data_IF_815839212021
#
_entry.id   IF_815839212021
#
_cell.length_a   1.000
_cell.length_b   1.000
_cell.length_c   1.000
_cell.angle_alpha   90.00
_cell.angle_beta   90.00
_cell.angle_gamma   90.00
#
_symmetry.space_group_name_H-M   'P 1'
#
loop_
_entity.id
_entity.type
_entity.pdbx_description
1 polymer ?
#
# COMPACT_ATOMS: atom_id res chain seq x y z
N UNK A 1 24.94 5.37 -5.43
CA UNK A 1 24.42 5.25 -6.74
C UNK A 1 23.59 6.05 -7.24
N UNK A 2 23.49 6.42 -8.10
CA UNK A 2 22.58 7.08 -9.27
C UNK A 2 21.12 6.07 -9.08
N UNK A 3 20.67 7.09 -8.94
CA UNK A 3 18.88 5.87 -8.66
C UNK A 3 19.02 6.05 -10.31
N UNK A 4 19.45 5.60 -10.47
CA UNK A 4 18.86 4.74 -12.35
C UNK A 4 17.19 4.96 -12.40
N UNK A 5 17.03 4.34 -13.64
CA UNK A 5 15.48 4.99 -13.89
C UNK A 5 14.53 3.85 -13.47
N UNK A 6 14.76 2.66 -13.21
CA UNK A 6 14.42 1.88 -11.98
C UNK A 6 13.72 2.71 -10.68
N UNK A 7 14.88 3.52 -10.23
CA UNK A 7 14.69 3.95 -8.27
C UNK A 7 13.99 5.31 -8.56
N UNK A 8 13.94 5.74 -9.81
CA UNK A 8 12.82 7.24 -9.67
C UNK A 8 11.48 6.23 -10.10
N UNK A 9 11.33 4.99 -10.93
CA UNK A 9 9.50 4.82 -11.18
C UNK A 9 9.84 3.85 -9.78
N UNK A 10 10.03 3.40 -9.00
CA UNK A 10 9.65 2.40 -7.93
C UNK A 10 9.46 3.64 -6.93
N UNK A 11 10.20 5.05 -6.43
CA UNK A 11 9.55 6.36 -6.16
C UNK A 11 8.47 6.50 -6.21
N UNK A 12 8.02 6.79 -7.80
CA UNK A 12 7.20 7.35 -8.37
C UNK A 12 6.01 6.18 -8.12
N UNK A 13 5.64 4.82 -8.08
CA UNK A 13 4.80 4.02 -7.95
C UNK A 13 4.54 3.66 -6.55
N UNK A 14 5.49 4.35 -5.45
CA UNK A 14 5.22 4.16 -4.42
C UNK A 14 4.06 5.43 -3.70
N UNK A 15 4.67 6.08 -4.04
CA UNK A 15 3.62 7.60 -3.90
C UNK A 15 2.82 7.32 -4.71
N UNK A 16 2.77 6.97 -5.97
CA UNK A 16 1.50 6.51 -6.25
C UNK A 16 -0.10 4.88 -5.69
N UNK A 17 0.87 4.78 -4.49
CA UNK A 17 0.13 3.95 -3.59
C UNK A 17 -0.34 4.27 -2.49
N UNK A 18 0.69 5.68 -1.84
CA UNK A 18 0.65 6.32 -0.46
C UNK A 18 -1.21 7.18 -1.18
N UNK A 19 -0.91 7.40 -2.52
CA UNK A 19 -2.07 8.42 -2.83
C UNK A 19 -3.66 7.75 -3.02
N UNK A 20 -3.25 6.05 -3.89
CA UNK A 20 -4.15 5.51 -4.43
C UNK A 20 -4.73 4.83 -3.18
N UNK A 21 -3.74 4.55 -2.10
CA UNK A 21 -4.62 4.08 -0.69
C UNK A 21 -5.58 4.16 0.07
N UNK A 22 -6.20 5.70 0.49
CA UNK A 22 -7.33 6.29 0.74
C UNK A 22 -8.49 6.05 -0.27
N UNK A 23 -8.04 6.23 -1.57
CA UNK A 23 -8.75 6.22 -2.38
C UNK A 23 -9.68 4.82 -2.72
N UNK A 24 -8.56 3.76 -2.80
CA UNK A 24 -9.15 2.20 -3.00
C UNK A 24 -9.88 1.67 -1.63
N UNK A 25 -9.34 2.12 -0.64
CA UNK A 25 -10.09 1.76 0.88
C UNK A 25 -11.30 2.50 0.78
N UNK A 26 -11.95 3.60 0.42
CA UNK A 26 -13.06 4.29 0.83
C UNK A 26 -13.71 3.72 -0.57
N UNK A 27 -13.60 3.45 -2.06
CA UNK A 27 -14.31 3.41 -2.92
C UNK A 27 -14.92 2.12 -2.64
N UNK A 28 -13.84 0.87 -1.62
CA UNK A 28 -14.43 -0.80 -1.32
C UNK A 28 -15.20 -0.50 -0.45
N UNK A 29 -14.58 0.38 0.46
CA UNK A 29 -15.82 0.65 1.57
C UNK A 29 -17.16 1.37 1.37
N UNK A 30 -17.21 2.48 0.46
CA UNK A 30 -18.34 3.00 -0.22
C UNK A 30 -19.17 2.05 -1.52
N UNK A 31 -18.47 0.98 -1.69
CA UNK A 31 -19.19 -0.43 -2.19
C UNK A 31 -19.61 -1.41 -1.88
N UNK A 32 -18.80 -1.41 -0.60
CA UNK A 32 -19.72 -2.49 0.45
C UNK A 32 -20.76 -2.38 1.18
N UNK A 33 -20.89 -0.82 1.11
CA UNK A 33 -22.25 -0.22 1.83
C UNK A 33 -23.13 -0.90 1.25
N UNK A 34 -23.47 -0.73 -0.46
CA UNK A 34 -24.54 -1.44 -1.02
C UNK A 34 -24.21 -2.92 -1.43
N UNK A 35 -23.08 -3.76 -0.83
CA UNK A 35 -22.57 -5.14 -1.17
C UNK A 35 -22.87 -5.87 -0.30
N UNK A 36 -23.23 -7.14 0.08
CA UNK A 36 -23.44 -8.34 1.36
C UNK A 36 -22.18 -8.27 1.54
N UNK A 37 -21.25 -8.16 0.94
CA UNK A 37 -19.66 -8.64 1.05
C UNK A 37 -18.58 -7.67 0.97
N UNK A 38 -18.08 -7.30 1.49
CA UNK A 38 -16.57 -6.20 1.61
C UNK A 38 -15.47 -6.86 0.80
N UNK A 39 -15.41 -8.35 0.55
CA UNK A 39 -14.08 -8.71 -0.20
C UNK A 39 -14.91 -8.81 -1.83
N UNK A 40 -16.07 -8.90 -2.47
CA UNK A 40 -16.70 -9.01 -3.43
C UNK A 40 -16.17 -7.29 -4.01
N UNK A 41 -16.64 -6.11 -2.99
CA UNK A 41 -16.36 -4.74 -3.44
C UNK A 41 -15.06 -4.27 -3.39
N UNK A 42 -13.97 -4.99 -2.63
CA UNK A 42 -12.60 -4.68 -2.76
C UNK A 42 -12.19 -5.36 -4.33
N UNK A 43 -12.71 -6.37 -4.72
CA UNK A 43 -12.14 -6.90 -5.26
C UNK A 43 -12.44 -6.61 -6.70
N UNK A 44 -13.76 -5.88 -6.70
CA UNK A 44 -14.04 -4.82 -8.21
C UNK A 44 -13.35 -3.71 -8.37
N UNK A 45 -12.94 -2.74 -6.70
CA UNK A 45 -11.99 -1.93 -6.96
C UNK A 45 -10.08 -2.30 -7.43
N UNK A 46 -10.03 -3.44 -6.96
CA UNK A 46 -8.99 -4.01 -7.08
C UNK A 46 -8.59 -4.25 -8.90
N UNK A 47 -9.71 -4.81 -9.69
CA UNK A 47 -9.44 -5.25 -10.73
C UNK A 47 -9.83 -3.80 -11.54
N UNK A 48 -10.47 -2.86 -11.18
CA UNK A 48 -10.66 -1.80 -12.20
C UNK A 48 -8.89 -0.80 -11.73
N UNK A 49 -8.32 -0.64 -10.34
CA UNK A 49 -7.01 -0.49 -10.17
C UNK A 49 -5.84 -1.06 -11.59
N UNK A 50 -5.67 -2.52 -11.09
CA UNK A 50 -4.97 -3.19 -11.85
C UNK A 50 -5.46 -2.84 -13.22
N UNK A 51 -6.76 -2.48 -14.19
CA UNK A 51 -6.87 -2.13 -15.51
C UNK A 51 -6.00 -0.38 -15.66
N UNK A 52 -6.14 0.04 -14.45
CA UNK A 52 -5.19 1.46 -14.79
C UNK A 52 -3.99 1.08 -15.01
N UNK A 53 -3.64 0.53 -13.97
CA UNK A 53 -1.98 0.34 -13.86
C UNK A 53 -1.53 -0.57 -15.36
N UNK A 54 -2.44 -1.37 -15.81
CA UNK A 54 -2.10 -1.72 -16.95
C UNK A 54 -1.77 -0.86 -18.19
N UNK A 55 -3.31 0.18 -18.28
CA UNK A 55 -3.27 0.84 -19.05
C UNK A 55 -2.14 2.08 -19.08
N UNK A 56 -1.88 2.81 -17.84
CA UNK A 56 -0.48 3.52 -17.39
C UNK A 56 0.51 2.85 -18.22
N UNK A 57 1.16 1.33 -18.12
CA UNK A 57 1.80 0.70 -18.52
C UNK A 57 1.96 0.43 -20.13
N UNK A 58 1.01 0.65 -20.91
CA UNK A 58 0.75 0.09 -22.27
C UNK A 58 1.02 1.67 -23.04
N UNK A 59 0.56 2.40 -22.31
CA UNK A 59 0.55 4.08 -22.48
C UNK A 59 1.97 4.31 -22.32
N UNK A 60 2.80 4.29 -21.69
CA UNK A 60 4.45 4.20 -21.45
C UNK A 60 5.00 3.02 -22.62
N UNK A 61 4.79 2.34 -22.72
CA UNK A 61 5.10 1.47 -23.90
C UNK A 61 5.11 1.86 -25.51
N UNK A 62 3.74 2.47 -25.54
CA UNK A 62 3.84 2.91 -27.15
C UNK A 62 4.01 4.54 -27.08
N UNK A 63 3.97 5.67 -26.32
CA UNK A 63 4.18 6.90 -26.43
C UNK A 63 6.23 7.21 -25.69
N UNK A 64 6.67 6.48 -25.23
CA UNK A 64 7.67 6.53 -24.52
C UNK A 64 9.16 5.54 -25.03
N UNK A 65 8.73 4.18 -24.72
CA UNK A 65 9.63 3.37 -24.84
C UNK A 65 9.23 1.88 -24.53
N UNK A 66 8.95 0.70 -25.20
CA UNK A 66 8.75 -0.32 -24.42
C UNK A 66 9.42 -0.90 -23.33
N UNK A 67 10.34 -0.66 -22.92
CA UNK A 67 11.19 -0.78 -21.83
C UNK A 67 11.02 -0.07 -20.74
N UNK A 68 10.34 0.90 -21.25
CA UNK A 68 9.52 2.57 -19.95
C UNK A 68 8.31 1.22 -19.54
N UNK A 69 7.50 0.72 -20.41
CA UNK A 69 6.23 0.36 -20.10
C UNK A 69 6.41 -1.13 -19.01
N UNK A 70 7.57 -2.03 -19.73
CA UNK A 70 7.94 -3.27 -19.00
C UNK A 70 8.36 -3.14 -17.43
N UNK A 71 9.47 -2.00 -17.47
CA UNK A 71 9.96 -1.73 -16.39
C UNK A 71 9.19 -0.80 -14.96
N UNK A 72 7.68 -0.18 -15.65
CA UNK A 72 7.25 0.75 -14.88
C UNK A 72 6.20 -0.94 -14.52
N UNK A 73 5.58 -1.61 -15.25
CA UNK A 73 4.39 -2.84 -14.84
C UNK A 73 4.98 -3.58 -13.58
N UNK A 74 6.49 -4.23 -14.04
CA UNK A 74 7.40 -4.82 -13.15
C UNK A 74 7.40 -4.46 -12.17
N UNK A 75 7.62 -3.03 -11.72
CA UNK A 75 7.63 -2.05 -10.84
C UNK A 75 6.49 -2.09 -9.62
N UNK A 76 5.02 -1.44 -10.07
CA UNK A 76 3.75 -1.56 -10.21
C UNK A 76 3.56 -2.90 -9.32
N UNK A 77 3.71 -3.87 -10.10
CA UNK A 77 3.37 -5.29 -9.76
C UNK A 77 4.11 -5.44 -8.50
N UNK A 78 5.59 -5.06 -8.22
CA UNK A 78 6.22 -5.62 -7.06
C UNK A 78 5.89 -5.34 -6.05
N UNK A 79 6.02 -3.51 -5.91
CA UNK A 79 5.27 -2.85 -5.60
C UNK A 79 3.88 -2.86 -4.85
N UNK A 80 2.78 -2.98 -5.63
CA UNK A 80 1.54 -3.50 -4.87
C UNK A 80 1.63 -4.88 -4.26
N UNK A 81 2.22 -6.00 -4.69
CA UNK A 81 2.22 -6.91 -3.69
C UNK A 81 2.97 -6.82 -2.54
N UNK A 82 4.25 -6.09 -2.68
CA UNK A 82 4.49 -5.55 -0.90
C UNK A 82 3.88 -5.04 -0.40
N UNK A 83 3.48 -3.73 -0.92
CA UNK A 83 2.86 -2.97 -0.09
C UNK A 83 1.78 -2.62 0.21
N UNK A 84 1.11 -3.49 -0.39
CA UNK A 84 -0.30 -3.35 -0.34
C UNK A 84 -1.07 -4.74 -0.30
N UNK A 85 -0.88 -5.84 -0.81
CA UNK A 85 -1.59 -7.36 -0.63
C UNK A 85 -0.91 -7.92 0.60
N UNK A 86 0.00 -7.92 0.61
CA UNK A 86 1.12 -8.97 1.47
C UNK A 86 0.18 -7.74 2.88
N UNK A 87 0.78 -7.00 2.98
CA UNK A 87 0.48 -5.94 4.61
C UNK A 87 -0.88 -6.04 5.11
N UNK A 88 -1.74 -6.39 3.74
CA UNK A 88 -3.81 -6.11 4.56
C UNK A 88 -3.93 -7.39 4.81
N UNK A 89 -3.56 -8.56 3.70
CA UNK A 89 -3.64 -10.14 4.08
C UNK A 89 -2.83 -10.42 5.17
N UNK A 90 -1.51 -9.41 5.74
CA UNK A 90 -1.05 -10.21 7.42
C UNK A 90 -2.39 -9.79 8.16
N UNK A 91 -2.24 -8.35 7.85
CA UNK A 91 -3.35 -7.66 9.24
C UNK A 91 -4.53 -8.06 9.42
N UNK A 92 -5.27 -8.54 7.99
CA UNK A 92 -6.67 -9.45 8.08
C UNK A 92 -6.32 -10.25 9.06
N UNK A 93 -5.20 -11.31 8.52
CA UNK A 93 -5.21 -12.58 9.90
C UNK A 93 -4.86 -12.39 11.04
N UNK A 94 -4.12 -11.38 11.77
CA UNK A 94 -3.82 -10.38 12.41
C UNK A 94 -5.18 -10.27 13.36
N UNK A 95 -5.88 -9.29 12.78
CA UNK A 95 -7.21 -8.76 13.28
C UNK A 95 -7.87 -9.69 13.58
N UNK A 96 -7.97 -10.93 12.91
CA UNK A 96 -9.44 -12.27 12.94
C UNK A 96 -8.43 -12.97 13.94
N UNK A 97 -7.11 -12.79 14.76
CA UNK A 97 -6.87 -13.55 16.04
C UNK A 97 -6.60 -12.52 16.95
N UNK A 98 -7.03 -11.04 16.97
CA UNK A 98 -6.62 -10.26 18.07
C UNK A 98 -8.23 -9.72 18.52
N UNK A 99 -9.12 -9.79 17.50
CA UNK A 99 -10.66 -9.68 17.86
C UNK A 99 -11.66 -10.55 17.44
N UNK A 100 -12.71 -10.13 17.69
CA UNK A 100 -13.70 -11.20 17.19
C UNK A 100 -14.57 -11.01 15.98
N UNK A 101 -14.10 -10.53 14.94
CA UNK A 101 -14.27 -10.08 13.58
C UNK A 101 -14.28 -10.98 12.90
N UNK A 102 -15.43 -11.31 12.18
CA UNK A 102 -15.36 -12.37 10.70
C UNK A 102 -14.11 -12.02 9.69
N UNK A 103 -14.41 -12.92 9.08
CA UNK A 103 -12.71 -13.01 7.88
C UNK A 103 -12.55 -11.73 6.66
N UNK A 104 -14.12 -11.32 6.44
CA UNK A 104 -14.29 -10.40 5.66
C UNK A 104 -15.02 -8.84 6.25
N UNK A 105 -14.84 -8.65 7.87
CA UNK A 105 -14.67 -7.19 8.69
C UNK A 105 -13.33 -7.36 8.93
N UNK A 106 -12.43 -7.90 9.29
CA UNK A 106 -11.08 -8.37 9.70
C UNK A 106 -10.18 -7.68 8.02
N UNK A 107 -10.45 -8.51 7.27
CA UNK A 107 -10.24 -7.84 5.76
C UNK A 107 -10.62 -6.25 5.66
N UNK A 108 -11.59 -5.63 5.56
CA UNK A 108 -12.33 -4.40 5.76
C UNK A 108 -11.17 -3.29 7.20
N UNK A 109 -11.35 -3.90 7.82
CA UNK A 109 -10.43 -2.84 9.07
C UNK A 109 -9.19 -3.23 8.54
N UNK A 110 -8.45 -3.82 7.85
CA UNK A 110 -7.00 -4.12 7.63
C UNK A 110 -6.97 -3.55 6.28
N UNK A 111 -7.68 -3.34 5.67
CA UNK A 111 -7.85 -2.24 4.47
C UNK A 111 -8.17 -0.96 4.87
N UNK A 112 -8.96 -0.40 5.67
CA UNK A 112 -8.92 0.96 5.54
C UNK A 112 -7.88 1.31 7.27
N UNK A 113 -6.96 0.38 7.38
CA UNK A 113 -5.85 0.48 8.28
C UNK A 113 -4.58 1.28 7.50
N UNK A 114 -4.43 0.16 6.33
CA UNK A 114 -3.67 0.09 5.04
C UNK A 114 -3.28 1.77 4.68
N UNK A 115 -4.03 2.98 4.50
CA UNK A 115 -3.80 3.84 4.29
C UNK A 115 -2.74 4.81 5.12
N UNK A 116 -2.90 4.79 6.82
CA UNK A 116 -2.08 5.08 7.50
C UNK A 116 -0.59 4.55 7.55
N UNK A 117 -0.68 3.04 7.04
CA UNK A 117 0.69 2.72 7.16
C UNK A 117 1.51 3.18 6.14
N UNK A 118 0.67 3.26 4.93
CA UNK A 118 1.41 4.44 4.00
C UNK A 118 1.53 5.14 3.95
N UNK A 119 0.87 6.34 4.56
CA UNK A 119 1.54 7.93 5.13
C UNK A 119 2.97 7.63 6.25
N UNK A 120 2.70 7.24 7.26
CA UNK A 120 3.40 6.47 7.80
C UNK A 120 5.09 6.01 6.82
N UNK A 121 4.83 5.40 6.27
CA UNK A 121 5.88 4.48 5.40
C UNK A 121 6.32 6.02 4.88
N UNK A 122 6.07 6.38 3.76
CA UNK A 122 6.03 7.70 3.04
C UNK A 122 6.78 8.78 3.92
N UNK A 123 6.36 9.57 4.99
CA UNK A 123 6.67 10.61 5.83
C UNK A 123 7.96 9.95 6.71
N UNK A 124 7.94 9.28 7.12
CA UNK A 124 9.32 8.45 8.16
C UNK A 124 10.47 8.11 6.98
N UNK A 125 10.12 7.57 6.06
CA UNK A 125 11.22 7.02 5.09
C UNK A 125 11.51 7.32 4.10
N UNK A 126 10.61 7.98 3.27
CA UNK A 126 10.80 8.54 1.78
C UNK A 126 10.67 9.98 1.64
N UNK A 127 9.91 10.79 2.53
CA UNK A 127 9.68 12.09 2.24
C UNK A 127 10.53 12.99 3.06
N UNK A 128 11.13 12.67 3.75
CA UNK A 128 12.17 13.60 4.44
C UNK A 128 13.73 13.81 3.55
N UNK A 129 13.78 13.15 2.68
CA UNK A 129 14.44 13.06 1.52
C UNK A 129 14.57 13.53 0.25
N UNK A 130 13.43 13.40 -0.10
CA UNK A 130 12.46 14.02 -1.57
C UNK A 130 13.37 13.12 -2.96
N UNK A 131 13.54 13.40 -3.56
CA UNK A 131 14.44 13.20 -4.72
C UNK A 131 15.81 13.25 -4.68
N UNK A 132 16.46 14.11 -3.80
CA UNK A 132 17.30 14.77 -3.58
C UNK A 132 18.37 14.20 -2.37
N UNK A 133 18.43 13.21 -1.71
CA UNK A 133 19.21 12.03 -1.44
C UNK A 133 19.74 11.91 0.20
N UNK A 134 18.41 11.90 0.89
CA UNK A 134 18.39 12.04 2.37
C UNK A 134 16.98 11.05 2.60
N UNK A 135 16.42 10.00 1.39
CA UNK A 135 16.12 9.12 1.97
C UNK A 135 16.46 7.16 2.25
N UNK A 136 15.68 6.37 2.65
CA UNK A 136 15.91 5.18 3.59
C UNK A 136 17.14 4.60 2.36
N UNK A 137 16.92 4.42 1.24
CA UNK A 137 18.01 4.40 0.22
C UNK A 137 19.16 4.70 0.30
N UNK A 138 19.48 5.32 0.80
CA UNK A 138 20.85 6.38 0.64
C UNK A 138 21.44 5.88 2.06
N UNK A 139 20.74 5.34 2.79
CA UNK A 139 21.05 5.34 3.92
C UNK A 139 21.94 3.83 3.81
N UNK A 140 23.62 3.86 4.48
CA UNK A 140 24.84 2.82 4.39
C UNK A 140 24.75 2.32 6.12
N UNK A 141 25.33 1.35 6.15
CA UNK A 141 25.26 0.25 7.84
C UNK A 141 24.11 -0.11 8.16
N UNK A 142 24.69 0.39 9.36
CA UNK A 142 23.83 -0.34 11.04
C UNK A 142 22.14 0.50 10.49
N UNK A 143 22.77 2.07 10.16
CA UNK A 143 21.36 3.08 9.76
C UNK A 143 20.42 2.90 9.23
N UNK A 144 20.79 2.18 8.02
CA UNK A 144 20.10 1.55 6.95
C UNK A 144 19.33 0.14 7.01
N UNK A 145 20.17 -0.93 8.01
CA UNK A 145 19.82 -2.03 8.16
C UNK A 145 18.38 -1.99 9.56
N UNK A 146 18.29 -0.79 10.44
CA UNK A 146 17.25 -0.32 11.24
C UNK A 146 16.43 0.46 10.97
N UNK A 147 16.23 1.43 9.69
CA UNK A 147 15.67 1.48 8.95
C UNK A 147 14.67 1.12 8.22
N UNK A 148 15.36 -0.05 7.56
CA UNK A 148 14.49 -0.82 6.92
C UNK A 148 13.80 -2.11 7.55
N UNK A 149 14.50 -2.65 8.42
CA UNK A 149 13.37 -3.11 9.52
C UNK A 149 12.16 -2.45 10.19
N UNK A 150 12.36 -1.22 10.67
CA UNK A 150 11.70 -0.43 11.13
C UNK A 150 10.51 0.06 10.09
N UNK A 151 10.75 -0.01 8.69
CA UNK A 151 9.71 0.07 7.16
C UNK A 151 9.36 -0.61 7.27
N UNK A 152 9.92 -2.38 6.83
CA UNK A 152 9.12 -3.16 7.08
C UNK A 152 8.18 -3.50 7.84
N UNK A 153 8.46 -3.35 9.64
CA UNK A 153 7.50 -3.70 10.53
C UNK A 153 6.19 -2.56 10.42
N UNK A 154 6.48 -1.04 9.88
CA UNK A 154 5.87 -0.32 9.60
C UNK A 154 4.75 -0.33 8.74
N UNK A 155 5.15 -1.38 7.42
CA UNK A 155 4.31 -1.06 6.66
C UNK A 155 3.16 -2.63 6.87
N UNK A 156 4.19 -3.35 7.36
CA UNK A 156 3.29 -4.87 7.59
C UNK A 156 2.83 -5.01 8.61
N UNK A 157 2.69 -4.33 9.97
CA UNK A 157 1.77 -4.24 11.04
C UNK A 157 1.25 -3.22 11.26
N UNK A 158 1.05 -1.89 9.94
CA UNK A 158 0.50 -0.68 10.48
C UNK A 158 -0.95 -0.76 9.98
N UNK A 159 -1.33 -1.85 8.81
CA UNK A 159 -2.93 -2.30 8.38
C UNK A 159 -3.29 -2.72 9.33
N UNK A 160 -3.23 -3.90 10.19
CA UNK A 160 -3.48 -4.19 11.42
C UNK A 160 -3.65 -3.34 12.81
N UNK A 161 -2.94 -2.36 13.49
CA UNK A 161 -2.96 -1.66 14.49
C UNK A 161 -3.75 -0.24 13.85
N UNK A 162 -4.13 0.09 12.69
CA UNK A 162 -4.48 1.17 12.26
C UNK A 162 -5.86 0.67 12.26
N UNK A 163 -6.04 -0.08 11.92
CA UNK A 163 -7.36 -1.25 11.52
C UNK A 163 -8.05 -1.51 13.13
N UNK A 164 -7.11 -2.01 14.18
CA UNK A 164 -7.29 -2.14 15.70
C UNK A 164 -7.63 -1.28 16.44
N UNK A 165 -7.43 0.15 15.67
CA UNK A 165 -7.42 1.54 16.62
C UNK A 165 -8.73 1.87 16.59
N UNK A 166 -9.66 1.77 14.86
CA UNK A 166 -10.47 2.05 14.25
C UNK A 166 -12.02 1.26 14.96
N UNK A 167 -11.36 -0.48 14.82
CA UNK A 167 -12.58 -0.99 15.74
C UNK A 167 -12.56 -0.80 17.07
N UNK A 168 -11.67 -0.24 17.71
CA UNK A 168 -11.89 -0.08 19.50
C UNK A 168 -12.62 1.20 18.98
N UNK A 169 -12.15 2.25 18.54
CA UNK A 169 -13.06 4.06 18.36
C UNK A 169 -14.39 3.24 18.26
N UNK A 170 -14.86 2.51 17.52
CA UNK A 170 -16.41 2.45 16.70
C UNK A 170 -17.09 1.71 18.00
N UNK A 171 -16.71 0.53 18.83
CA UNK A 171 -17.15 -0.14 19.60
C UNK A 171 -17.18 0.97 21.34
N UNK A 172 -16.57 1.95 20.83
CA UNK A 172 -16.89 2.57 22.33
C UNK A 172 -17.28 3.55 22.30
N UNK A 173 -18.19 4.34 20.92
CA UNK A 173 -19.37 4.81 20.73
C UNK A 173 -20.62 4.39 20.36
N UNK A 174 -20.66 3.23 20.04
CA UNK A 174 -21.72 1.93 19.86
C UNK A 174 -22.46 1.69 21.17
#
# INVERSE_FOLDING_TARGET
>A
METGFVGAVALVVSFGLVVASPVVALAAWALSARRDRFGDALGTVVAGSVGLLAAGAVALAVLVDPGAGLTFGAVAVAAALVLAVFPVLFGRQLLGRWTLLDADEALEYATLGWPVAMVLSAALFVAPGGFARYNVLFLEGLAATVAWLTLVLVVTLGPALAGLGLYNLIERVA
#
